data_IF_393961488088
#
_entry.id   IF_393961488088
#
_cell.length_a   1.000
_cell.length_b   1.000
_cell.length_c   1.000
_cell.angle_alpha   90.00
_cell.angle_beta   90.00
_cell.angle_gamma   90.00
#
_symmetry.space_group_name_H-M   'P 1'
#
loop_
_entity.id
_entity.type
_entity.pdbx_description
1 polymer ?
#
# COMPACT_ATOMS: atom_id res chain seq x y z
N UNK A 1 -9.38 -13.53 9.25
CA UNK A 1 -8.55 -11.87 8.82
C UNK A 1 -9.23 -11.43 9.69
N UNK A 2 -8.02 -10.63 10.32
CA UNK A 2 -8.22 -9.90 11.15
C UNK A 2 -8.95 -8.57 10.98
N UNK A 3 -9.98 -7.68 11.31
CA UNK A 3 -10.44 -6.68 11.05
C UNK A 3 -9.32 -5.78 11.01
N UNK A 4 -8.97 -4.93 9.97
CA UNK A 4 -7.93 -3.30 9.91
C UNK A 4 -8.57 -2.40 11.14
N UNK A 5 -8.01 -2.10 12.10
CA UNK A 5 -8.10 -1.57 13.33
C UNK A 5 -7.32 0.04 13.02
N UNK A 6 -8.72 0.56 12.02
CA UNK A 6 -8.04 1.97 12.44
C UNK A 6 -8.16 2.94 13.61
N UNK A 7 -7.51 3.80 14.05
CA UNK A 7 -7.60 4.25 15.36
C UNK A 7 -8.43 5.32 15.54
N UNK A 8 -8.80 5.60 16.52
CA UNK A 8 -9.86 6.98 16.56
C UNK A 8 -9.80 8.25 16.11
N UNK A 9 -10.07 8.87 14.51
CA UNK A 9 -10.06 10.31 14.33
C UNK A 9 -8.70 10.32 13.40
N UNK A 10 -8.11 8.77 13.11
CA UNK A 10 -7.41 8.33 11.78
C UNK A 10 -8.14 7.88 10.79
N UNK A 11 -7.54 7.40 9.59
CA UNK A 11 -8.10 6.69 8.59
C UNK A 11 -7.19 5.88 8.26
N UNK A 12 -7.46 5.06 7.19
CA UNK A 12 -6.84 3.73 6.67
C UNK A 12 -5.86 4.05 6.54
N UNK A 13 -4.72 4.74 5.42
CA UNK A 13 -3.20 4.81 5.60
C UNK A 13 -2.75 4.98 6.90
N UNK A 14 -3.33 5.62 7.97
CA UNK A 14 -2.52 5.73 9.46
C UNK A 14 -2.26 3.60 10.24
N UNK A 15 -2.70 2.73 8.98
CA UNK A 15 -2.43 1.23 9.71
C UNK A 15 -1.41 0.96 8.94
N UNK A 16 -0.44 1.78 7.23
CA UNK A 16 0.19 0.71 6.42
C UNK A 16 0.85 0.80 7.65
N UNK A 17 1.53 -0.49 7.04
CA UNK A 17 3.06 -0.56 7.13
C UNK A 17 4.34 0.16 6.58
N UNK A 18 4.05 0.91 5.53
CA UNK A 18 4.96 1.75 4.66
C UNK A 18 3.81 2.61 3.93
N UNK A 19 4.38 4.07 4.03
CA UNK A 19 3.41 5.33 2.98
C UNK A 19 4.02 5.57 1.61
N UNK A 20 3.34 5.55 1.20
CA UNK A 20 3.94 6.28 -0.31
C UNK A 20 4.34 8.03 0.08
N UNK A 21 4.59 8.43 1.21
CA UNK A 21 5.13 10.07 1.71
C UNK A 21 6.23 9.39 2.42
N UNK A 22 6.61 8.37 2.27
CA UNK A 22 8.03 7.54 3.21
C UNK A 22 9.08 7.20 2.21
N UNK A 23 8.13 7.04 0.48
CA UNK A 23 9.30 6.42 -0.46
C UNK A 23 10.60 7.26 -0.68
N UNK A 24 11.26 7.03 -0.44
CA UNK A 24 12.76 7.52 -1.32
C UNK A 24 12.96 7.85 -2.33
N UNK A 25 12.79 9.31 -2.98
CA UNK A 25 13.00 9.91 -4.49
C UNK A 25 14.54 10.14 -4.23
N UNK A 26 15.28 9.83 -4.98
CA UNK A 26 16.86 10.42 -5.61
C UNK A 26 16.68 11.32 -6.75
N UNK A 27 16.93 12.41 -6.25
CA UNK A 27 16.96 13.50 -7.14
C UNK A 27 18.30 13.71 -7.69
N UNK A 28 19.15 13.57 -7.75
CA UNK A 28 20.41 13.34 -8.06
C UNK A 28 20.42 12.29 -9.33
N UNK A 29 19.90 10.86 -8.81
CA UNK A 29 20.21 9.70 -10.02
C UNK A 29 18.97 10.14 -10.53
N UNK A 30 18.32 10.82 -11.66
CA UNK A 30 17.13 10.57 -12.01
C UNK A 30 15.71 10.27 -11.79
N UNK A 31 15.57 10.91 -10.33
CA UNK A 31 14.31 10.22 -9.79
C UNK A 31 14.03 8.84 -9.45
N UNK A 32 15.35 8.57 -9.19
CA UNK A 32 15.17 7.34 -8.63
C UNK A 32 14.44 6.51 -7.65
N UNK A 33 13.18 5.60 -7.42
CA UNK A 33 12.63 5.38 -6.47
C UNK A 33 13.52 4.20 -6.02
N UNK A 34 13.12 3.90 -4.34
CA UNK A 34 13.72 3.14 -3.90
C UNK A 34 13.05 2.31 -3.95
N UNK A 35 13.62 0.54 -4.62
CA UNK A 35 12.65 -0.01 -5.11
C UNK A 35 12.15 -1.11 -3.75
N UNK A 36 12.45 -1.79 -2.64
CA UNK A 36 11.65 -2.24 -1.45
C UNK A 36 10.86 -1.46 -0.90
N UNK A 37 11.21 -0.05 -0.43
CA UNK A 37 10.05 0.63 0.27
C UNK A 37 8.54 1.03 -1.14
N UNK A 38 9.18 1.18 -2.62
CA UNK A 38 7.93 1.28 -2.90
C UNK A 38 7.13 0.00 -2.98
N UNK A 39 7.98 -1.03 -3.46
CA UNK A 39 7.16 -2.27 -2.97
C UNK A 39 5.98 -2.88 -1.71
N UNK A 40 6.97 -2.42 -0.38
CA UNK A 40 5.92 -2.20 0.41
C UNK A 40 4.75 -1.18 1.01
N UNK A 41 4.85 -0.12 0.05
CA UNK A 41 4.28 1.01 0.09
C UNK A 41 2.77 0.48 -0.51
N UNK A 42 3.03 -0.43 -2.06
CA UNK A 42 2.50 -0.69 -2.59
C UNK A 42 1.60 -1.92 -2.20
N UNK A 43 2.38 -2.72 -1.25
CA UNK A 43 1.48 -3.70 -0.71
C UNK A 43 0.71 -3.56 0.20
N UNK A 44 1.12 -2.03 1.68
CA UNK A 44 -0.01 -1.47 2.20
C UNK A 44 -0.85 -1.03 1.19
N UNK A 45 -0.82 -0.37 0.51
CA UNK A 45 -2.08 0.38 -0.59
C UNK A 45 -3.13 -0.66 -0.89
N UNK A 46 -2.84 -2.20 -1.25
CA UNK A 46 -3.93 -2.80 -1.52
C UNK A 46 -4.64 -3.17 -0.26
N UNK A 47 -4.43 -2.62 1.38
CA UNK A 47 -5.22 -2.96 1.79
C UNK A 47 -6.88 -2.56 2.12
N UNK A 48 -6.52 -1.28 1.40
CA UNK A 48 -7.85 -0.28 0.95
C UNK A 48 -8.84 -1.37 0.13
N UNK A 49 -8.78 -2.13 -0.14
CA UNK A 49 -9.63 -2.70 -0.97
C UNK A 49 -10.49 -4.16 -0.36
N UNK A 50 -9.50 -4.14 0.85
CA UNK A 50 -10.61 -5.01 1.81
C UNK A 50 -11.50 -4.10 2.61
N UNK A 51 -11.56 -2.75 2.66
CA UNK A 51 -12.11 -1.48 3.31
C UNK A 51 -13.33 -1.27 2.13
N UNK A 52 -13.05 -1.10 0.65
CA UNK A 52 -13.69 -0.83 -0.29
C UNK A 52 -15.05 -1.91 -0.18
N UNK A 53 -14.48 -3.22 -0.11
CA UNK A 53 -15.70 -4.45 -0.85
C UNK A 53 -14.70 -5.76 -1.08
N UNK A 54 -14.20 -6.13 -0.26
CA UNK A 54 -13.25 -7.34 -0.43
C UNK A 54 -13.97 -8.22 -1.46
N UNK A 55 -15.11 -8.40 -1.60
CA UNK A 55 -15.50 -9.25 -2.76
C UNK A 55 -15.31 -8.88 -4.23
N UNK A 56 -15.73 -7.23 -4.41
CA UNK A 56 -15.62 -6.66 -5.75
C UNK A 56 -14.32 -6.34 -5.74
N UNK A 57 -13.41 -6.11 -4.80
CA UNK A 57 -11.97 -5.74 -5.28
C UNK A 57 -11.04 -6.58 -5.16
N UNK A 58 -11.34 -7.99 -4.92
CA UNK A 58 -10.47 -9.07 -5.06
C UNK A 58 -9.37 -9.26 -5.85
N UNK A 59 -10.11 -9.03 -7.65
CA UNK A 59 -9.43 -9.06 -8.75
C UNK A 59 -8.10 -8.46 -8.76
N UNK A 60 -8.53 -6.74 -8.32
CA UNK A 60 -7.96 -5.45 -8.01
C UNK A 60 -7.17 -5.61 -7.62
N UNK A 61 -6.82 -6.25 -6.27
CA UNK A 61 -5.85 -6.85 -5.01
C UNK A 61 -5.10 -8.04 -5.78
N UNK A 62 -5.50 -8.55 -5.86
CA UNK A 62 -5.04 -10.04 -6.92
C UNK A 62 -3.95 -9.43 -7.69
N UNK A 63 -4.45 -8.76 -8.72
CA UNK A 63 -3.59 -7.94 -9.93
C UNK A 63 -2.57 -7.38 -9.41
N UNK A 64 -2.56 -6.13 -8.04
CA UNK A 64 -1.40 -5.33 -8.25
C UNK A 64 -0.39 -6.58 -7.11
N UNK A 65 -0.85 -6.73 -6.17
CA UNK A 65 0.03 -8.59 -5.50
C UNK A 65 0.82 -9.64 -6.41
N UNK A 66 -0.07 -9.38 -7.75
CA UNK A 66 0.77 -10.39 -8.78
C UNK A 66 1.87 -9.65 -9.35
N UNK A 67 1.82 -8.70 -9.25
CA UNK A 67 2.51 -7.64 -9.96
C UNK A 67 3.92 -6.97 -8.79
N UNK A 68 4.11 -6.95 -7.72
CA UNK A 68 5.09 -6.82 -6.51
C UNK A 68 5.71 -8.16 -6.51
N UNK A 69 4.71 -9.08 -6.73
CA UNK A 69 6.33 -10.85 -6.44
C UNK A 69 6.94 -10.73 -7.86
#
# INVERSE_FOLDING_TARGET
MSAITIPPGGTIVDTFKKSFVDVPVDADTNNAIATAEFLEATESLTTIFDVLGSVAFSPVKSDMLGNVK
#
